data_IF_943274524442
#
_entry.id   IF_943274524442
#
_cell.length_a   1.000
_cell.length_b   1.000
_cell.length_c   1.000
_cell.angle_alpha   90.00
_cell.angle_beta   90.00
_cell.angle_gamma   90.00
#
_symmetry.space_group_name_H-M   'P 1'
#
loop_
_entity.id
_entity.type
_entity.pdbx_description
1 polymer ?
#
# COMPACT_ATOMS: atom_id res chain seq x y z
N UNK A 1 -10.31 -1.67 62.81
CA UNK A 1 -9.56 -2.57 61.85
C UNK A 1 -10.55 -2.91 60.66
N UNK A 2 -10.91 -2.36 59.92
CA UNK A 2 -11.08 -2.71 58.53
C UNK A 2 -11.01 -1.52 57.13
N UNK A 3 -9.73 -1.46 57.17
CA UNK A 3 -9.80 -0.49 55.89
C UNK A 3 -8.04 -1.33 55.20
N UNK A 4 -9.23 -1.98 53.98
CA UNK A 4 -7.63 -2.63 52.62
C UNK A 4 -8.18 -3.60 52.03
N UNK A 5 -9.87 -3.82 51.29
CA UNK A 5 -10.10 -4.38 50.26
C UNK A 5 -10.81 -3.69 49.05
N UNK A 6 -10.13 -2.25 48.59
CA UNK A 6 -10.83 -1.69 46.89
C UNK A 6 -9.35 -1.38 46.68
N UNK A 7 -8.10 -2.08 46.14
CA UNK A 7 -7.05 -1.03 45.10
C UNK A 7 -6.27 -2.09 44.62
N UNK A 8 -6.67 -3.34 44.13
CA UNK A 8 -6.20 -4.13 43.01
C UNK A 8 -6.71 -4.91 41.75
N UNK A 9 -7.29 -3.93 41.25
CA UNK A 9 -7.82 -4.70 39.81
C UNK A 9 -8.18 -3.20 39.31
N UNK A 10 -6.92 -2.01 39.08
CA UNK A 10 -7.03 -1.37 38.08
C UNK A 10 -5.54 -0.77 37.25
N UNK A 11 -4.93 -1.79 36.82
CA UNK A 11 -3.54 -1.61 36.12
C UNK A 11 -3.54 -2.69 35.28
N UNK A 12 -4.87 -3.14 34.21
CA UNK A 12 -4.61 -3.31 33.27
C UNK A 12 -4.42 -2.32 32.42
N UNK A 13 -3.05 -2.09 32.23
CA UNK A 13 -2.47 -0.96 30.91
C UNK A 13 -2.60 -2.09 29.48
N UNK A 14 -4.22 -1.60 29.08
CA UNK A 14 -4.16 -1.66 27.45
C UNK A 14 -3.02 -0.88 26.92
N UNK A 15 -1.72 -1.45 26.37
CA UNK A 15 -1.21 -0.74 25.47
C UNK A 15 -1.81 -0.77 24.22
N UNK A 16 -2.09 0.57 23.59
CA UNK A 16 -2.60 0.33 22.32
C UNK A 16 -1.99 0.24 21.57
N UNK A 17 -1.88 -0.90 20.62
CA UNK A 17 -1.03 -1.07 19.87
C UNK A 17 -1.35 -0.14 18.40
N UNK A 18 0.09 0.71 18.41
CA UNK A 18 0.30 1.82 17.83
C UNK A 18 0.40 1.37 16.57
N UNK A 19 1.62 0.61 16.02
CA UNK A 19 1.58 0.10 14.94
C UNK A 19 1.15 -1.36 14.53
N UNK A 20 1.18 -1.91 12.89
CA UNK A 20 0.27 -2.98 12.87
C UNK A 20 1.81 -3.62 11.76
N UNK A 21 2.23 -4.56 11.82
CA UNK A 21 2.29 -5.74 10.76
C UNK A 21 1.19 -5.91 9.76
N UNK A 22 1.28 -5.61 8.23
CA UNK A 22 0.92 -6.20 7.50
C UNK A 22 1.33 -6.86 6.31
N UNK A 23 0.20 -7.95 6.03
CA UNK A 23 1.28 -9.21 4.91
C UNK A 23 -0.28 -9.15 3.80
N UNK A 24 0.42 -8.57 2.33
CA UNK A 24 -0.92 -8.45 1.33
C UNK A 24 -0.42 -9.41 0.25
N UNK A 25 -0.72 -10.26 -0.69
CA UNK A 25 -0.78 -10.91 -1.55
C UNK A 25 -1.68 -10.25 -2.79
N UNK A 26 -1.33 -10.12 -3.57
CA UNK A 26 -1.89 -9.21 -5.10
C UNK A 26 -1.54 -10.15 -6.43
N UNK A 27 -2.46 -9.59 -7.27
CA UNK A 27 -2.05 -9.66 -8.51
C UNK A 27 -1.63 -8.11 -9.29
N UNK A 28 -1.08 -7.68 -10.21
CA UNK A 28 -1.32 -7.03 -11.02
C UNK A 28 -2.07 -7.38 -12.36
N UNK A 29 -3.19 -7.23 -12.28
CA UNK A 29 -4.28 -7.27 -13.44
C UNK A 29 -3.90 -7.54 -14.59
N UNK A 30 -3.57 -8.77 -15.81
CA UNK A 30 -3.02 -8.67 -17.47
C UNK A 30 -3.75 -7.40 -18.33
N UNK A 31 -5.20 -7.35 -18.24
CA UNK A 31 -6.59 -6.68 -18.70
C UNK A 31 -6.05 -5.01 -18.69
N UNK A 32 -5.85 -4.75 -19.40
CA UNK A 32 -5.89 -3.24 -19.85
C UNK A 32 -7.45 -2.52 -20.80
N UNK A 33 -6.80 -1.24 -21.37
CA UNK A 33 -8.47 -1.12 -22.24
C UNK A 33 -8.30 -1.63 -23.54
N UNK A 34 -9.91 -2.10 -23.53
CA UNK A 34 -10.39 -2.95 -24.83
C UNK A 34 -9.96 -4.08 -24.61
N UNK A 35 -9.72 -4.91 -23.23
CA UNK A 35 -9.47 -6.06 -23.34
C UNK A 35 -7.49 -6.54 -24.14
N UNK A 36 -7.15 -5.39 -24.11
CA UNK A 36 -5.69 -5.98 -24.25
C UNK A 36 -4.73 -6.26 -23.63
N UNK A 37 -3.90 -6.96 -23.60
CA UNK A 37 -2.99 -7.19 -22.51
C UNK A 37 -1.80 -6.98 -22.10
N UNK A 38 -1.38 -5.98 -21.28
CA UNK A 38 0.23 -5.74 -20.32
C UNK A 38 0.33 -6.67 -19.52
N UNK A 39 2.23 -7.21 -19.50
CA UNK A 39 2.53 -7.49 -18.48
C UNK A 39 3.90 -6.72 -18.38
N UNK A 40 4.46 -6.67 -16.86
CA UNK A 40 4.84 -5.88 -16.11
C UNK A 40 6.55 -6.72 -15.76
N UNK A 41 7.62 -6.30 -16.20
CA UNK A 41 8.88 -7.31 -15.16
C UNK A 41 8.85 -6.80 -14.07
N UNK A 42 9.02 -7.75 -13.08
CA UNK A 42 9.05 -7.74 -11.69
C UNK A 42 9.71 -6.61 -11.10
N UNK A 43 10.89 -6.71 -11.90
CA UNK A 43 11.91 -4.83 -10.80
C UNK A 43 10.80 -3.67 -11.05
N UNK A 44 10.36 -3.98 -12.16
CA UNK A 44 9.55 -2.30 -11.93
C UNK A 44 8.56 -2.44 -11.24
N UNK A 45 7.80 -3.82 -11.11
CA UNK A 45 6.14 -4.08 -10.13
C UNK A 45 7.08 -3.60 -8.84
N UNK A 46 8.30 -4.09 -8.06
CA UNK A 46 8.67 -4.05 -6.71
C UNK A 46 9.01 -2.79 -6.43
N UNK A 47 9.85 -2.43 -7.46
CA UNK A 47 10.44 -1.14 -7.45
C UNK A 47 9.11 -0.19 -7.52
N UNK A 48 8.15 0.04 -7.60
CA UNK A 48 6.69 1.28 -7.91
C UNK A 48 5.91 0.81 -7.05
N UNK A 49 5.64 -0.79 -6.50
CA UNK A 49 5.07 -0.84 -5.16
C UNK A 49 5.51 -0.43 -3.64
N UNK A 50 7.31 -0.73 -3.58
CA UNK A 50 8.00 -0.08 -3.12
C UNK A 50 7.67 1.40 -2.81
N UNK A 51 8.09 2.29 -3.68
CA UNK A 51 7.65 3.89 -3.32
C UNK A 51 6.15 3.86 -3.46
N UNK A 52 5.07 3.33 -3.63
CA UNK A 52 3.81 4.02 -3.17
C UNK A 52 3.58 3.67 -1.73
N UNK A 53 4.51 2.33 -1.15
CA UNK A 53 4.21 2.25 -0.14
C UNK A 53 4.88 3.16 0.79
N UNK A 54 6.14 3.23 0.69
CA UNK A 54 7.06 4.36 1.58
C UNK A 54 6.52 5.83 1.10
N UNK A 55 5.82 6.61 0.19
CA UNK A 55 5.32 7.84 -0.07
C UNK A 55 3.63 7.87 0.53
N UNK A 56 2.94 6.28 1.34
CA UNK A 56 2.43 6.15 2.13
C UNK A 56 2.34 6.33 3.70
N UNK A 57 3.72 6.30 3.43
CA UNK A 57 4.28 6.24 5.44
C UNK A 57 4.46 4.69 5.82
N UNK A 58 4.34 3.62 5.02
CA UNK A 58 4.91 2.30 5.63
C UNK A 58 6.48 2.41 5.73
N UNK A 59 6.77 1.19 6.98
CA UNK A 59 8.12 0.79 7.15
C UNK A 59 8.05 -0.66 7.48
N UNK A 60 9.33 -0.37 6.95
CA UNK A 60 10.02 -2.29 7.06
C UNK A 60 9.62 -2.87 6.12
N UNK A 61 9.36 -2.31 5.03
CA UNK A 61 8.98 -2.75 3.31
C UNK A 61 9.94 -3.41 3.10
N UNK A 62 9.09 -4.86 2.55
CA UNK A 62 9.57 -6.12 1.82
C UNK A 62 8.52 -6.12 0.71
N UNK A 63 9.20 -6.06 -0.41
CA UNK A 63 8.22 -6.32 -1.59
C UNK A 63 8.96 -7.66 -2.64
N UNK A 64 8.33 -8.30 -2.72
CA UNK A 64 8.52 -10.18 -3.75
C UNK A 64 7.42 -10.16 -4.60
N UNK A 65 8.00 -9.71 -6.28
CA UNK A 65 7.42 -10.17 -7.37
C UNK A 65 7.94 -11.92 -8.13
N UNK A 66 6.73 -12.37 -8.85
CA UNK A 66 6.95 -13.17 -9.49
C UNK A 66 5.94 -13.45 -10.81
N UNK A 67 6.60 -13.87 -11.81
CA UNK A 67 5.78 -14.27 -12.77
C UNK A 67 6.31 -12.67 -13.71
N UNK A 68 5.60 -11.88 -14.32
CA UNK A 68 6.02 -10.73 -15.35
C UNK A 68 6.71 -11.57 -16.53
N UNK A 69 7.00 -10.57 -17.72
CA UNK A 69 7.80 -10.15 -18.15
C UNK A 69 9.14 -11.60 -18.18
N UNK A 70 9.26 -12.62 -18.46
CA UNK A 70 11.13 -12.61 -18.22
C UNK A 70 12.39 -11.77 -19.15
N UNK A 71 13.54 -12.17 -18.35
CA UNK A 71 14.25 -11.12 -18.64
C UNK A 71 14.73 -10.94 -20.08
N UNK A 72 14.49 -12.01 -21.22
CA UNK A 72 14.88 -12.40 -22.41
C UNK A 72 13.37 -12.33 -23.31
N UNK A 73 12.22 -11.75 -22.97
CA UNK A 73 10.82 -11.86 -23.52
C UNK A 73 10.12 -13.03 -24.04
N UNK A 74 10.83 -14.15 -23.68
CA UNK A 74 10.21 -15.93 -24.19
C UNK A 74 8.64 -15.97 -23.34
N UNK A 75 8.23 -15.89 -22.41
CA UNK A 75 7.27 -16.14 -21.40
C UNK A 75 6.82 -14.57 -20.75
N UNK A 76 5.39 -14.08 -20.80
CA UNK A 76 4.62 -13.13 -20.02
C UNK A 76 3.75 -13.37 -19.26
N UNK A 77 3.62 -13.65 -17.73
CA UNK A 77 2.41 -14.02 -17.26
C UNK A 77 1.94 -12.84 -15.82
N UNK A 78 0.83 -12.88 -15.57
CA UNK A 78 0.72 -11.60 -14.76
C UNK A 78 2.03 -11.53 -13.35
N UNK A 79 2.11 -9.88 -12.81
CA UNK A 79 2.80 -10.40 -11.82
C UNK A 79 2.37 -10.61 -10.46
N UNK A 80 2.83 -11.48 -9.69
CA UNK A 80 2.39 -12.04 -8.26
C UNK A 80 3.40 -10.97 -7.30
N UNK A 81 2.33 -10.46 -6.37
CA UNK A 81 3.46 -9.13 -5.39
C UNK A 81 3.08 -9.57 -4.09
N UNK A 82 4.17 -10.23 -3.41
CA UNK A 82 3.76 -10.40 -2.07
C UNK A 82 4.30 -8.97 -1.34
N UNK A 83 3.89 -8.36 -0.92
CA UNK A 83 4.08 -7.56 0.35
C UNK A 83 4.08 -7.53 1.90
N UNK A 84 5.23 -7.05 2.70
CA UNK A 84 5.37 -7.25 4.27
C UNK A 84 5.51 -5.63 4.74
N UNK A 85 5.15 -5.05 5.36
CA UNK A 85 5.24 -3.76 5.87
C UNK A 85 4.64 -3.44 7.43
N UNK A 86 5.22 -1.95 7.94
CA UNK A 86 4.45 -1.95 9.18
C UNK A 86 3.58 -0.66 8.75
N UNK A 87 2.62 -0.35 9.46
CA UNK A 87 1.75 0.91 9.08
C UNK A 87 1.61 1.58 10.52
N UNK A 88 1.40 3.25 10.90
CA UNK A 88 1.28 3.73 12.14
C UNK A 88 -0.64 3.30 11.87
N UNK A 89 -1.19 3.06 13.21
CA UNK A 89 -2.95 2.65 13.53
C UNK A 89 -3.21 3.73 14.26
N UNK A 90 -2.70 4.60 15.11
CA UNK A 90 -2.97 5.66 16.13
C UNK A 90 -1.96 7.30 15.85
N UNK A 91 -3.08 8.13 15.70
CA UNK A 91 -2.46 9.76 15.78
C UNK A 91 -1.76 9.34 17.65
N UNK A 92 -1.11 8.79 18.74
CA UNK A 92 -0.36 8.95 19.45
C UNK A 92 0.45 9.10 19.13
N UNK A 93 1.28 7.81 18.45
CA UNK A 93 2.78 7.93 17.65
C UNK A 93 2.80 7.99 16.03
N UNK A 94 1.56 8.87 15.37
CA UNK A 94 1.77 8.98 14.28
C UNK A 94 1.32 10.46 13.55
N UNK A 95 0.91 10.78 12.53
CA UNK A 95 0.57 11.98 12.31
C UNK A 95 -0.17 11.86 10.83
N UNK A 96 -1.15 12.96 10.34
CA UNK A 96 -1.26 13.06 9.19
C UNK A 96 -0.72 13.85 8.28
N UNK A 97 -0.20 13.27 7.84
CA UNK A 97 0.68 13.61 6.31
C UNK A 97 0.46 13.69 4.89
N UNK A 98 0.43 15.02 4.19
CA UNK A 98 0.77 14.77 2.64
C UNK A 98 1.08 13.90 1.96
N UNK A 99 0.69 13.53 1.16
CA UNK A 99 1.19 12.59 0.04
C UNK A 99 0.86 12.85 -1.15
N UNK A 100 1.57 12.17 -2.53
CA UNK A 100 1.32 13.12 -3.35
C UNK A 100 2.21 11.26 -4.41
N UNK A 101 1.09 10.60 -5.06
CA UNK A 101 1.93 9.33 -5.79
C UNK A 101 1.91 9.99 -7.31
N UNK A 102 2.73 10.23 -7.80
CA UNK A 102 2.76 10.49 -9.91
C UNK A 102 3.05 9.56 -10.81
N UNK A 103 2.59 9.21 -11.58
CA UNK A 103 3.49 8.26 -12.58
C UNK A 103 3.06 9.18 -14.32
N UNK A 104 3.56 9.29 -15.01
CA UNK A 104 3.95 10.12 -16.47
C UNK A 104 2.73 9.03 -17.58
N UNK A 105 3.07 8.12 -17.54
CA UNK A 105 2.60 6.80 -18.35
C UNK A 105 2.25 5.70 -18.38
N UNK A 106 2.08 5.24 -16.68
CA UNK A 106 1.55 4.02 -16.25
C UNK A 106 0.54 3.34 -15.31
N UNK A 107 -0.37 4.32 -15.85
CA UNK A 107 -1.75 4.54 -14.73
C UNK A 107 -2.32 2.85 -13.97
N UNK A 108 -2.48 2.48 -15.58
CA UNK A 108 -2.91 0.87 -15.10
C UNK A 108 -1.51 0.14 -13.83
N UNK A 109 -0.12 0.66 -13.82
CA UNK A 109 0.22 -0.13 -12.76
C UNK A 109 0.09 0.39 -11.83
N UNK A 110 0.04 1.85 -11.57
CA UNK A 110 0.17 2.72 -10.26
C UNK A 110 -1.35 2.30 -9.81
N UNK A 111 -2.39 2.15 -10.62
CA UNK A 111 -3.65 2.21 -9.93
C UNK A 111 -3.95 0.63 -9.28
N UNK A 112 -3.52 -0.13 -10.08
CA UNK A 112 -3.48 -1.34 -9.59
C UNK A 112 -2.73 -1.80 -8.08
N UNK A 113 -1.75 -1.25 -8.24
CA UNK A 113 -1.06 -1.37 -7.19
C UNK A 113 -1.44 -0.50 -6.11
N UNK A 114 -1.76 0.89 -5.61
CA UNK A 114 -2.32 1.65 -5.23
C UNK A 114 -3.68 1.07 -4.48
N UNK A 115 -4.76 0.63 -5.42
CA UNK A 115 -6.41 0.35 -5.13
C UNK A 115 -5.85 -1.42 -4.39
N UNK A 116 -4.97 -2.19 -4.55
CA UNK A 116 -4.50 -3.41 -4.14
C UNK A 116 -3.62 -3.04 -1.86
N UNK A 117 -3.12 -1.79 -1.67
CA UNK A 117 -2.77 -1.69 -0.33
C UNK A 117 -3.47 -0.66 0.38
N UNK A 118 -4.44 0.37 -0.48
CA UNK A 118 -4.90 1.99 0.10
C UNK A 118 -5.40 1.06 1.30
N UNK A 119 -6.46 -0.27 1.48
CA UNK A 119 -7.23 -0.72 2.71
C UNK A 119 -6.26 -0.95 3.83
N UNK A 120 -4.82 -0.91 4.02
CA UNK A 120 -4.03 -0.89 4.99
C UNK A 120 -3.81 0.16 5.55
N UNK A 121 -4.15 1.51 5.06
CA UNK A 121 -3.55 3.13 5.82
C UNK A 121 -5.12 3.81 5.86
N UNK A 122 -4.80 4.73 7.05
CA UNK A 122 -5.53 5.27 7.67
C UNK A 122 -5.54 6.78 6.74
N UNK A 123 -6.67 6.84 5.83
CA UNK A 123 -6.74 8.21 5.50
C UNK A 123 -7.73 9.39 5.97
N UNK A 124 -7.08 10.47 6.10
CA UNK A 124 -8.11 11.36 6.55
C UNK A 124 -8.97 12.16 5.52
N UNK A 125 -8.13 12.56 4.46
CA UNK A 125 -8.24 13.01 3.12
C UNK A 125 -8.07 12.61 2.07
N UNK A 126 -9.06 12.19 0.73
CA UNK A 126 -8.18 11.70 -0.54
C UNK A 126 -8.62 12.84 -1.22
N UNK A 127 -7.95 13.22 -2.26
CA UNK A 127 -8.48 13.82 -3.18
C UNK A 127 -8.88 12.57 -4.44
N UNK A 128 -10.54 13.03 -4.98
CA UNK A 128 -11.21 12.24 -6.00
C UNK A 128 -10.36 12.13 -7.46
N UNK A 129 -9.50 12.87 -7.74
CA UNK A 129 -8.76 12.82 -8.68
C UNK A 129 -7.86 11.46 -9.24
N UNK A 130 -8.34 10.45 -8.89
CA UNK A 130 -8.08 9.65 -9.97
C UNK A 130 -8.23 9.58 -11.13
N UNK A 131 -7.16 9.83 -11.90
CA UNK A 131 -7.35 10.24 -13.58
C UNK A 131 -6.75 9.37 -14.14
N UNK A 132 -7.55 8.40 -13.81
CA UNK A 132 -6.94 6.62 -14.95
C UNK A 132 -8.21 6.99 -16.22
N UNK A 133 -7.74 7.84 -17.35
CA UNK A 133 -8.53 7.97 -18.98
C UNK A 133 -8.20 7.06 -19.78
N UNK A 134 -7.24 5.90 -19.20
CA UNK A 134 -6.96 5.11 -20.37
C UNK A 134 -5.53 4.11 -19.23
N UNK A 135 -5.54 2.75 -19.83
CA UNK A 135 -3.99 2.25 -19.21
C UNK A 135 -2.69 2.98 -18.95
N UNK A 136 -2.79 3.77 -20.48
CA UNK A 136 -1.15 4.83 -20.63
C UNK A 136 -1.32 5.79 -19.97
N UNK A 137 -2.20 6.35 -19.55
CA UNK A 137 -2.49 7.71 -19.00
C UNK A 137 -1.30 8.19 -17.66
N UNK A 138 -1.73 9.32 -17.25
CA UNK A 138 -1.14 9.86 -16.28
C UNK A 138 -2.18 9.33 -14.79
N UNK A 139 -1.22 8.97 -13.89
CA UNK A 139 -1.69 8.52 -12.42
C UNK A 139 -1.65 9.85 -11.74
N UNK A 140 -2.12 10.04 -11.18
CA UNK A 140 -2.09 10.91 -10.06
C UNK A 140 -2.93 10.44 -8.64
N UNK A 141 -2.68 10.75 -7.85
CA UNK A 141 -3.24 10.63 -6.23
C UNK A 141 -2.50 11.24 -5.35
N UNK A 142 -3.19 12.40 -4.31
CA UNK A 142 -3.09 12.84 -3.17
C UNK A 142 -4.06 12.96 -2.24
N UNK A 143 -3.65 13.38 -1.18
CA UNK A 143 -4.52 13.46 -0.14
C UNK A 143 -3.43 13.49 1.21
N UNK A 144 -4.46 13.39 2.64
CA UNK A 144 -3.52 13.08 3.60
C UNK A 144 -3.65 11.69 4.38
N UNK A 145 -2.41 11.04 5.26
CA UNK A 145 -2.27 9.43 5.22
C UNK A 145 -1.92 9.41 6.95
N UNK A 146 -2.20 8.60 7.86
CA UNK A 146 -1.38 8.71 9.00
C UNK A 146 -0.06 8.06 8.44
N UNK A 147 1.07 8.75 9.43
CA UNK A 147 2.54 8.17 8.79
C UNK A 147 3.03 8.14 10.23
#
# INVERSE_FOLDING_TARGET
MKLMLAALLSLTSVFAVTEKTIEKKFRINSRTDFGARVFYNCDSVEDRTYDILEELGATDIEVRCTGGIDRFGNYAREAYVKTTYTVQTSEEQGSFQDFKIRSFNSCHLYDSIFTNVMDSFTFEEMSDLRRCVSSRSRFIVSGTVLK
#
